data_IF_202361005360
#
_entry.id   IF_202361005360
#
_cell.length_a   1.000
_cell.length_b   1.000
_cell.length_c   1.000
_cell.angle_alpha   90.00
_cell.angle_beta   90.00
_cell.angle_gamma   90.00
#
_symmetry.space_group_name_H-M   'P 1'
#
loop_
_entity.id
_entity.type
_entity.pdbx_description
1 polymer ?
#
# COMPACT_ATOMS: atom_id res chain seq x y z
N UNK A 1 13.34 2.72 -1.35
CA UNK A 1 11.50 2.94 -1.07
C UNK A 1 11.21 3.58 -2.30
N UNK A 2 10.19 3.06 -2.87
CA UNK A 2 8.74 3.62 -4.13
C UNK A 2 8.21 4.45 -3.77
N UNK A 3 7.49 4.82 -4.83
CA UNK A 3 6.08 5.34 -4.20
C UNK A 3 5.66 5.08 -3.05
N UNK A 4 5.26 3.68 -2.83
CA UNK A 4 4.01 3.14 -1.81
C UNK A 4 4.92 3.70 -0.76
N UNK A 5 5.95 3.26 -0.12
CA UNK A 5 6.55 3.36 0.85
C UNK A 5 6.40 4.84 1.42
N UNK A 6 6.76 5.71 0.59
CA UNK A 6 6.83 7.27 0.51
C UNK A 6 5.71 7.77 1.17
N UNK A 7 4.53 7.05 0.23
CA UNK A 7 3.11 7.51 0.84
C UNK A 7 2.88 6.90 1.84
N UNK A 8 3.00 5.98 2.13
CA UNK A 8 2.49 5.51 3.61
C UNK A 8 3.25 5.87 4.63
N UNK A 9 4.55 6.45 4.33
CA UNK A 9 4.86 6.99 5.20
C UNK A 9 4.41 8.89 5.57
N UNK A 10 3.37 8.90 4.71
CA UNK A 10 3.03 10.31 5.25
C UNK A 10 1.51 10.02 5.63
N UNK A 11 1.37 8.69 5.78
CA UNK A 11 -0.73 8.77 6.08
C UNK A 11 -0.23 9.23 7.44
N UNK A 12 0.92 8.99 8.08
CA UNK A 12 1.04 9.01 9.51
C UNK A 12 1.05 10.36 9.85
N UNK A 13 0.99 11.92 8.67
CA UNK A 13 1.49 13.29 9.39
C UNK A 13 0.97 13.90 10.26
N UNK A 14 -0.54 13.21 11.02
CA UNK A 14 -1.77 13.77 11.48
C UNK A 14 -1.59 13.29 13.21
N UNK A 15 -0.73 11.98 13.38
CA UNK A 15 0.14 11.40 14.22
C UNK A 15 1.20 11.80 14.84
N UNK A 16 1.20 11.44 16.23
CA UNK A 16 2.71 11.63 16.71
C UNK A 16 3.93 10.46 16.92
N UNK A 17 3.17 9.40 15.61
CA UNK A 17 4.31 8.23 15.40
C UNK A 17 5.45 8.56 14.83
N UNK A 18 6.29 7.86 15.71
CA UNK A 18 7.77 8.16 15.29
C UNK A 18 7.93 7.05 13.68
N UNK A 19 8.46 7.35 12.63
CA UNK A 19 8.27 6.64 11.10
C UNK A 19 9.86 6.75 10.89
N UNK A 20 10.30 5.09 10.66
CA UNK A 20 11.19 4.47 10.56
C UNK A 20 11.23 3.83 8.73
N UNK A 21 11.82 4.64 7.50
CA UNK A 21 11.89 4.44 6.02
C UNK A 21 12.97 3.90 6.16
N UNK A 22 12.67 2.56 6.04
CA UNK A 22 14.21 1.20 5.63
C UNK A 22 14.26 1.42 3.58
N UNK A 23 15.65 1.54 3.35
CA UNK A 23 15.61 0.64 1.87
C UNK A 23 17.15 0.77 1.98
N UNK A 24 17.31 -0.31 1.18
CA UNK A 24 18.82 -0.61 0.99
C UNK A 24 19.67 0.00 0.05
N UNK A 25 19.07 1.03 -0.52
CA UNK A 25 19.50 1.81 -1.85
C UNK A 25 19.11 3.19 -0.95
N UNK A 26 20.36 3.38 -0.70
CA UNK A 26 20.65 4.85 -0.23
C UNK A 26 20.51 5.92 -1.04
N UNK A 27 20.60 5.68 -2.87
CA UNK A 27 20.00 6.60 -3.25
C UNK A 27 18.53 6.88 -3.09
N UNK A 28 18.07 5.71 -3.33
CA UNK A 28 16.24 5.55 -3.05
C UNK A 28 15.68 6.40 -1.78
N UNK A 29 16.23 6.01 -0.45
CA UNK A 29 16.32 6.58 0.69
C UNK A 29 16.30 8.36 0.30
N UNK A 30 17.52 9.17 -0.11
CA UNK A 30 18.09 10.29 -0.66
C UNK A 30 16.49 11.10 -1.40
N UNK A 31 15.94 10.32 -2.53
CA UNK A 31 15.22 10.91 -3.56
C UNK A 31 13.93 10.95 -2.55
N UNK A 32 13.52 9.55 -1.67
CA UNK A 32 12.16 10.01 -1.02
C UNK A 32 12.22 11.13 0.27
N UNK A 33 13.52 11.07 1.00
CA UNK A 33 13.69 12.34 1.70
C UNK A 33 13.44 13.99 0.93
N UNK A 34 14.35 13.68 -0.52
CA UNK A 34 13.40 14.97 -1.52
C UNK A 34 12.17 15.24 -1.98
N UNK A 35 11.58 14.14 -1.73
CA UNK A 35 10.33 14.07 -2.27
C UNK A 35 9.45 14.58 -1.47
N UNK A 36 9.56 14.27 -0.33
CA UNK A 36 8.97 14.58 0.56
C UNK A 36 9.12 15.91 1.04
N UNK A 37 10.41 16.50 1.21
CA UNK A 37 10.88 18.19 1.20
C UNK A 37 10.09 19.09 0.29
N UNK A 38 9.58 18.50 -0.91
CA UNK A 38 9.07 18.98 -1.92
C UNK A 38 7.87 19.13 -2.07
N UNK A 39 7.38 18.12 -0.88
CA UNK A 39 5.66 17.91 -0.83
C UNK A 39 5.28 18.75 -0.01
N UNK A 40 6.10 18.53 0.93
CA UNK A 40 5.79 19.44 2.56
C UNK A 40 6.07 20.93 2.14
N UNK A 41 6.88 21.36 1.24
CA UNK A 41 6.86 22.57 0.80
C UNK A 41 5.60 23.33 0.09
N UNK A 42 5.68 22.36 -0.97
CA UNK A 42 4.54 22.57 -1.83
C UNK A 42 2.78 23.06 -0.61
N UNK A 43 2.91 22.44 0.11
CA UNK A 43 1.67 22.14 1.36
C UNK A 43 1.74 23.47 1.84
N UNK A 44 2.90 24.29 2.54
CA UNK A 44 3.00 25.13 3.20
C UNK A 44 2.87 26.35 2.29
N UNK A 45 3.77 26.11 0.83
CA UNK A 45 2.92 27.53 -0.26
C UNK A 45 1.32 27.54 -0.50
N UNK A 46 0.57 26.77 0.13
CA UNK A 46 -0.80 26.25 -0.08
C UNK A 46 -1.62 26.53 1.22
N UNK A 47 -0.57 27.07 1.87
CA UNK A 47 -1.08 27.19 3.16
C UNK A 47 -2.11 26.31 4.31
N UNK A 48 -1.80 25.18 3.73
CA UNK A 48 -2.78 23.79 4.36
C UNK A 48 -1.61 22.99 5.41
N UNK A 49 -0.76 23.54 5.57
CA UNK A 49 -0.18 23.34 6.70
C UNK A 49 0.96 24.77 7.25
N UNK A 50 1.56 24.82 8.26
CA UNK A 50 2.53 25.79 8.61
C UNK A 50 4.07 25.19 8.19
N UNK A 51 4.80 26.21 8.78
CA UNK A 51 6.47 25.79 8.23
C UNK A 51 6.92 25.07 10.26
N UNK A 52 5.76 25.20 11.13
CA UNK A 52 5.77 24.44 12.12
C UNK A 52 5.43 22.69 12.02
N UNK A 53 4.77 22.75 11.26
CA UNK A 53 3.93 21.42 11.22
C UNK A 53 5.05 20.66 10.14
N UNK A 54 5.55 21.62 9.08
CA UNK A 54 6.46 20.99 8.28
C UNK A 54 7.83 20.09 8.85
N UNK A 55 8.07 21.19 10.08
CA UNK A 55 9.22 20.81 10.82
C UNK A 55 8.61 19.32 11.35
N UNK A 56 7.88 19.27 12.28
CA UNK A 56 7.44 18.14 13.09
C UNK A 56 7.69 16.97 12.02
N UNK A 57 6.90 16.84 11.35
CA UNK A 57 6.87 16.02 9.94
C UNK A 57 8.02 15.48 9.54
N UNK A 58 8.80 16.49 9.34
CA UNK A 58 10.27 15.85 8.87
C UNK A 58 11.13 15.07 10.04
N UNK A 59 11.11 15.63 11.51
CA UNK A 59 11.57 15.38 12.25
C UNK A 59 11.25 14.14 13.14
N UNK A 60 9.94 13.61 12.46
CA UNK A 60 9.25 12.29 12.71
C UNK A 60 9.91 11.18 11.68
N UNK A 61 10.25 11.64 10.83
CA UNK A 61 10.88 10.53 9.57
C UNK A 61 12.20 10.12 10.12
N UNK A 62 12.27 9.40 10.28
CA UNK A 62 13.85 8.53 10.00
C UNK A 62 14.44 8.07 8.87
N UNK A 63 15.59 8.45 7.90
CA UNK A 63 15.38 7.37 7.03
C UNK A 63 17.16 6.06 7.52
N UNK A 64 16.90 4.92 7.20
CA UNK A 64 17.50 3.96 7.67
C UNK A 64 17.78 2.91 6.87
N UNK A 65 19.12 2.45 6.81
CA UNK A 65 19.38 1.24 5.91
C UNK A 65 19.70 -0.25 6.55
N UNK A 66 19.73 -0.35 7.98
CA UNK A 66 19.78 -1.59 8.41
C UNK A 66 18.42 -1.93 9.02
N UNK A 67 18.57 -3.69 9.16
CA UNK A 67 17.10 -4.54 9.42
C UNK A 67 16.97 -4.08 10.70
N UNK A 68 18.42 -3.96 11.49
CA UNK A 68 18.29 -3.57 12.90
C UNK A 68 17.93 -2.53 13.61
N UNK A 69 17.88 -1.43 12.96
CA UNK A 69 17.64 0.16 12.84
C UNK A 69 15.97 -0.49 13.65
N UNK A 70 14.93 -1.23 12.72
CA UNK A 70 13.85 -1.56 13.11
C UNK A 70 13.42 -2.41 14.64
N UNK A 71 14.36 -2.64 15.45
CA UNK A 71 14.36 -3.41 16.35
C UNK A 71 13.07 -2.77 17.04
N UNK A 72 13.07 -1.76 17.50
CA UNK A 72 11.97 -0.46 18.33
C UNK A 72 11.02 -0.17 17.54
N UNK A 73 10.19 -0.64 16.27
CA UNK A 73 9.39 -0.97 15.69
C UNK A 73 8.06 -1.80 16.25
N UNK A 74 6.76 -1.14 16.60
CA UNK A 74 5.46 -1.63 16.98
C UNK A 74 4.42 -2.35 15.56
N UNK A 75 5.21 -1.63 14.33
CA UNK A 75 4.46 -1.95 13.29
C UNK A 75 5.07 -2.19 12.15
N UNK A 76 5.61 -2.92 11.46
CA UNK A 76 6.22 -2.59 10.11
C UNK A 76 5.49 -3.03 8.52
N UNK A 77 5.66 -2.27 8.03
CA UNK A 77 4.80 -2.16 6.65
C UNK A 77 5.58 -2.31 5.66
N UNK A 78 5.90 -3.72 4.99
CA UNK A 78 6.66 -3.95 3.98
C UNK A 78 5.54 -3.42 2.37
N UNK A 79 6.24 -2.76 1.65
CA UNK A 79 6.35 -2.23 0.05
C UNK A 79 7.02 -2.58 -0.91
N UNK A 80 7.83 -3.90 -0.71
CA UNK A 80 8.58 -3.91 -1.63
C UNK A 80 8.53 -5.02 -3.40
N UNK A 81 9.21 -5.07 -4.22
CA UNK A 81 8.43 -5.64 -5.19
C UNK A 81 7.68 -7.25 -4.87
N UNK A 82 6.66 -7.19 -6.07
CA UNK A 82 5.62 -8.21 -5.87
C UNK A 82 6.50 -9.50 -6.42
N UNK A 83 6.75 -10.06 -5.39
CA UNK A 83 7.70 -11.61 -5.19
C UNK A 83 7.38 -12.24 -3.89
N UNK A 84 6.79 -13.34 -4.30
CA UNK A 84 6.56 -14.21 -3.27
C UNK A 84 7.95 -14.55 -2.15
N UNK A 85 8.63 -14.62 -3.05
CA UNK A 85 9.53 -15.35 -2.46
C UNK A 85 11.04 -14.60 -1.48
N UNK A 86 10.50 -13.40 -2.15
CA UNK A 86 11.50 -12.06 -1.74
C UNK A 86 11.18 -11.66 -0.97
N UNK A 87 9.26 -11.49 -0.74
CA UNK A 87 8.93 -11.36 1.14
C UNK A 87 9.30 -11.79 1.80
N UNK A 88 9.00 -13.48 1.47
CA UNK A 88 9.34 -14.15 2.72
C UNK A 88 10.30 -14.51 3.13
N UNK A 89 11.43 -14.62 2.08
CA UNK A 89 12.85 -13.96 2.69
C UNK A 89 13.06 -12.86 3.58
N UNK A 90 12.33 -11.74 3.30
CA UNK A 90 12.26 -10.52 4.24
C UNK A 90 11.51 -10.88 5.73
N UNK A 91 10.33 -11.42 5.62
CA UNK A 91 9.92 -11.53 6.35
C UNK A 91 10.29 -12.37 7.80
N UNK A 92 11.01 -13.85 7.22
CA UNK A 92 11.99 -14.77 8.33
C UNK A 92 13.28 -13.69 8.27
N UNK A 93 13.58 -12.96 7.81
CA UNK A 93 14.65 -12.13 8.28
C UNK A 93 14.54 -11.41 9.03
N UNK A 94 13.26 -10.26 9.01
CA UNK A 94 12.97 -9.37 9.93
C UNK A 94 12.65 -9.88 11.83
N UNK A 95 11.86 -11.05 11.51
CA UNK A 95 11.73 -11.78 13.06
C UNK A 95 13.32 -11.90 13.75
N UNK A 96 14.11 -11.54 13.46
CA UNK A 96 15.73 -11.75 13.65
C UNK A 96 15.87 -10.43 14.43
N UNK A 97 15.26 -9.32 14.16
CA UNK A 97 15.63 -7.85 14.42
C UNK A 97 14.57 -7.26 15.33
N UNK A 98 13.68 -7.62 14.92
CA UNK A 98 12.51 -6.86 15.70
C UNK A 98 11.71 -7.56 16.62
N UNK A 99 11.21 -6.59 17.65
CA UNK A 99 10.09 -7.64 18.87
C UNK A 99 9.34 -8.62 18.46
N UNK A 100 8.91 -9.70 19.47
CA UNK A 100 8.22 -10.96 19.22
C UNK A 100 6.60 -10.03 19.43
N UNK A 101 6.49 -8.98 19.89
CA UNK A 101 5.23 -8.36 19.88
C UNK A 101 4.91 -7.45 18.77
N UNK A 102 5.93 -7.04 17.50
CA UNK A 102 5.99 -6.07 16.00
C UNK A 102 4.81 -7.16 15.16
N UNK A 103 4.16 -6.19 14.81
CA UNK A 103 3.00 -6.93 13.65
C UNK A 103 3.99 -6.35 12.53
N UNK A 104 4.08 -7.86 12.21
CA UNK A 104 4.68 -7.53 10.16
C UNK A 104 3.43 -7.69 9.13
N UNK A 105 3.23 -6.55 8.58
CA UNK A 105 2.60 -6.75 7.70
C UNK A 105 2.99 -6.26 5.77
N UNK A 106 2.41 -6.73 5.47
CA UNK A 106 2.80 -6.75 3.70
C UNK A 106 1.58 -5.25 3.18
N UNK A 107 2.10 -4.94 2.10
CA UNK A 107 0.92 -3.81 1.05
C UNK A 107 1.12 -5.00 -0.14
N UNK A 108 1.32 -5.78 -0.45
CA UNK A 108 0.99 -6.53 -1.53
C UNK A 108 -0.76 -6.62 -1.52
N UNK A 109 -0.67 -6.02 -3.17
CA UNK A 109 -1.86 -6.33 -3.88
C UNK A 109 -2.48 -7.59 -4.19
N UNK A 110 -1.79 -8.55 -4.19
CA UNK A 110 -2.44 -10.04 -5.06
C UNK A 110 -2.22 -11.26 -4.28
N UNK A 111 -0.76 -11.13 -3.67
CA UNK A 111 0.04 -12.36 -2.79
C UNK A 111 -0.69 -12.82 -1.53
N UNK A 112 -0.96 -14.11 -1.71
CA UNK A 112 -1.30 -14.66 -0.05
C UNK A 112 -0.18 -14.36 0.78
N UNK A 113 -1.40 -13.62 2.22
CA UNK A 113 -0.96 -13.41 3.47
C UNK A 113 -0.29 -14.43 4.21
N UNK A 114 -1.26 -15.32 4.16
CA UNK A 114 -0.87 -16.32 4.67
C UNK A 114 0.51 -17.58 4.10
N UNK A 115 0.80 -17.49 2.67
CA UNK A 115 1.84 -17.89 1.94
C UNK A 115 3.23 -16.82 2.76
N UNK A 116 3.09 -16.05 2.69
CA UNK A 116 3.86 -15.19 3.52
C UNK A 116 4.11 -15.14 5.13
N UNK A 117 2.96 -15.21 5.79
CA UNK A 117 3.17 -15.68 7.36
C UNK A 117 3.90 -17.36 7.24
N UNK A 118 3.21 -17.84 6.38
CA UNK A 118 4.11 -19.42 6.84
C UNK A 118 5.62 -19.77 6.25
N UNK A 119 6.27 -18.70 6.26
CA UNK A 119 7.84 -18.24 6.46
C UNK A 119 8.47 -17.63 7.44
N UNK A 120 7.66 -17.04 8.90
CA UNK A 120 7.80 -16.85 10.29
C UNK A 120 7.94 -17.62 11.32
N UNK A 121 8.20 -17.84 12.13
CA UNK A 121 8.29 -18.61 13.14
C UNK A 121 6.98 -18.17 14.02
N UNK A 122 6.65 -17.06 14.08
CA UNK A 122 5.12 -16.95 14.81
C UNK A 122 4.73 -15.88 13.30
N UNK A 123 4.22 -16.75 12.61
CA UNK A 123 2.65 -16.12 11.50
C UNK A 123 1.72 -15.63 12.49
N UNK A 124 1.43 -15.76 13.71
CA UNK A 124 0.61 -14.94 13.65
C UNK A 124 0.34 -13.91 14.41
N UNK A 125 1.45 -12.94 14.01
CA UNK A 125 1.71 -11.54 13.71
C UNK A 125 1.92 -10.91 12.60
N UNK A 126 1.26 -11.97 11.63
CA UNK A 126 1.63 -11.36 10.46
C UNK A 126 -0.11 -11.05 9.67
N UNK A 127 0.08 -9.74 8.75
CA UNK A 127 -1.45 -9.55 8.08
C UNK A 127 -0.95 -8.47 6.96
N UNK A 128 -1.91 -8.54 6.30
CA UNK A 128 -2.01 -7.31 4.87
C UNK A 128 -2.64 -6.36 5.50
N UNK A 129 -1.60 -5.20 4.42
CA UNK A 129 -2.55 -3.93 4.96
C UNK A 129 -2.06 -3.28 3.55
N UNK A 130 -3.37 -3.55 2.71
CA UNK A 130 -3.36 -3.04 1.07
C UNK A 130 -3.92 -1.48 1.08
N UNK A 131 -2.67 -0.01 1.04
CA UNK A 131 -3.24 1.13 0.60
C UNK A 131 -3.08 1.02 -1.08
N UNK A 132 -4.14 1.79 -1.28
CA UNK A 132 -3.77 2.15 -2.66
C UNK A 132 -3.22 3.87 -2.99
N UNK A 133 -3.02 3.56 -4.11
CA UNK A 133 -2.00 4.80 -4.52
C UNK A 133 -2.80 5.92 -5.41
N UNK A 134 -2.64 7.20 -4.59
CA UNK A 134 -1.49 7.66 -3.91
C UNK A 134 -2.23 7.52 -2.04
N UNK A 135 -1.48 6.56 -1.72
CA UNK A 135 -1.72 6.69 -0.15
C UNK A 135 -2.27 7.85 0.56
N UNK A 136 -2.00 8.80 0.50
CA UNK A 136 -2.29 9.96 1.49
C UNK A 136 -3.66 10.17 1.10
N UNK A 137 -3.84 10.22 -0.37
CA UNK A 137 -5.05 10.57 -0.97
C UNK A 137 -6.51 9.66 -0.74
N UNK A 138 -5.90 8.57 -0.83
CA UNK A 138 -7.06 7.62 -1.13
C UNK A 138 -7.39 6.87 0.74
N UNK A 139 -8.50 7.09 1.19
CA UNK A 139 -9.33 6.98 2.25
C UNK A 139 -9.19 5.04 2.53
N UNK A 140 -10.03 4.60 1.38
CA UNK A 140 -10.06 3.28 1.63
C UNK A 140 -8.35 1.94 2.12
N UNK A 141 -8.23 1.42 3.12
CA UNK A 141 -7.31 1.12 3.35
C UNK A 141 -8.02 -0.71 3.59
N UNK A 142 -7.32 -1.82 2.59
CA UNK A 142 -8.26 -3.63 2.62
C UNK A 142 -6.85 -3.80 4.19
N UNK A 143 -7.19 -4.78 5.00
CA UNK A 143 -6.65 -5.16 6.10
C UNK A 143 -7.19 -6.71 5.95
N UNK A 144 -5.96 -7.50 5.78
CA UNK A 144 -6.03 -8.79 5.56
C UNK A 144 -5.53 -10.14 6.13
N UNK A 145 -6.59 -10.67 7.12
CA UNK A 145 -5.87 -11.78 8.08
C UNK A 145 -5.37 -12.87 7.63
N UNK A 146 -4.26 -12.76 7.53
CA UNK A 146 -4.08 -14.48 7.07
C UNK A 146 -5.19 -15.58 8.37
N UNK A 147 -4.98 -16.77 7.43
CA UNK A 147 -4.98 -17.53 8.40
C UNK A 147 -4.63 -18.01 9.89
N UNK A 148 -3.45 -17.51 9.70
CA UNK A 148 -2.57 -17.65 11.26
C UNK A 148 -2.58 -16.54 12.09
N UNK A 149 -3.21 -15.56 11.26
CA UNK A 149 -2.98 -14.12 12.13
C UNK A 149 -4.11 -13.92 13.36
N UNK A 150 -3.31 -13.67 14.18
CA UNK A 150 -4.25 -13.58 15.77
C UNK A 150 -5.53 -12.01 15.68
N UNK A 151 -6.40 -12.69 16.38
CA UNK A 151 -7.66 -11.97 16.82
C UNK A 151 -7.08 -10.35 17.25
N UNK A 152 -6.05 -10.41 17.95
CA UNK A 152 -5.68 -9.18 18.62
C UNK A 152 -4.77 -8.62 17.81
N UNK A 153 -3.86 -8.85 16.60
CA UNK A 153 -3.12 -8.26 15.54
C UNK A 153 -4.18 -7.87 14.65
N UNK A 154 -5.37 -8.44 14.35
CA UNK A 154 -6.36 -8.06 13.20
C UNK A 154 -6.93 -7.40 14.51
N UNK A 155 -7.50 -6.93 15.72
CA UNK A 155 -8.33 -5.87 16.23
C UNK A 155 -7.36 -4.69 16.28
N UNK A 156 -5.60 -4.83 16.40
CA UNK A 156 -5.26 -4.04 16.84
C UNK A 156 -4.66 -3.17 15.36
N UNK A 157 -4.55 -3.78 14.40
CA UNK A 157 -4.39 -3.11 12.78
C UNK A 157 -5.33 -2.93 12.80
N UNK A 158 -6.81 -2.68 12.69
CA UNK A 158 -7.89 -1.88 12.37
C UNK A 158 -7.84 -1.22 13.27
N UNK A 159 -7.75 -1.07 14.52
CA UNK A 159 -7.83 0.36 15.27
C UNK A 159 -6.79 1.67 14.84
N UNK A 160 -5.48 0.96 14.88
CA UNK A 160 -4.22 1.54 14.26
C UNK A 160 -4.73 2.27 13.05
N UNK A 161 -4.91 1.97 11.68
CA UNK A 161 -5.50 2.41 10.83
C UNK A 161 -6.88 3.03 10.45
N UNK A 162 -7.28 2.73 12.04
CA UNK A 162 -8.58 3.82 11.67
C UNK A 162 -8.23 5.18 12.53
N UNK A 163 -7.08 5.09 13.19
CA UNK A 163 -6.62 6.18 14.02
C UNK A 163 -5.70 7.29 13.05
N UNK A 164 -5.31 6.42 11.85
CA UNK A 164 -4.60 7.33 10.87
C UNK A 164 -6.19 8.14 9.80
N UNK A 165 -7.19 7.93 10.01
CA UNK A 165 -8.72 8.42 9.31
C UNK A 165 -8.76 8.09 8.29
N UNK A 166 -7.92 6.36 8.07
CA UNK A 166 -8.66 5.68 7.32
C UNK A 166 -9.87 5.07 7.44
N UNK A 167 -10.47 4.59 5.89
CA UNK A 167 -11.89 3.60 6.09
C UNK A 167 -10.93 2.32 5.79
N UNK A 168 -11.65 1.36 6.89
CA UNK A 168 -11.17 -0.26 7.05
C UNK A 168 -11.65 -0.77 6.15
N UNK A 169 -11.63 -1.67 5.12
CA UNK A 169 -12.19 -2.61 4.72
C UNK A 169 -11.47 -4.27 5.22
N UNK A 170 -12.31 -5.06 6.54
CA UNK A 170 -11.71 -6.22 6.16
C UNK A 170 -11.92 -6.97 5.11
N UNK A 171 -10.86 -7.71 4.47
CA UNK A 171 -10.75 -8.52 3.04
C UNK A 171 -10.38 -10.11 3.62
N UNK A 172 -10.75 -11.09 3.07
CA UNK A 172 -9.97 -12.48 2.90
C UNK A 172 -8.63 -12.86 2.48
N UNK A 173 -8.08 -13.61 2.87
CA UNK A 173 -7.07 -13.70 1.69
C UNK A 173 -7.50 -14.72 0.63
N UNK A 174 -7.78 -13.65 -0.17
CA UNK A 174 -8.16 -14.41 -1.52
C UNK A 174 -7.33 -13.66 -2.81
N UNK A 175 -7.11 -14.40 -3.89
CA UNK A 175 -6.56 -13.24 -4.72
C UNK A 175 -7.47 -12.13 -5.29
N UNK A 176 -6.63 -10.74 -5.14
CA UNK A 176 -7.39 -9.51 -5.70
C UNK A 176 -8.09 -9.02 -4.53
N UNK A 177 -8.14 -9.51 -3.03
CA UNK A 177 -8.92 -9.19 -2.47
C UNK A 177 -10.75 -8.87 -2.66
N UNK A 178 -10.42 -7.15 -2.04
CA UNK A 178 -12.01 -6.91 -2.33
C UNK A 178 -11.91 -6.07 -3.53
N UNK A 179 -11.20 -4.96 -3.93
CA UNK A 179 -11.65 -4.02 -4.36
C UNK A 179 -10.68 -4.59 -6.40
N UNK A 180 -9.60 -5.01 -6.18
CA UNK A 180 -9.33 -5.50 -7.48
C UNK A 180 -9.88 -6.67 -7.78
N UNK A 181 -10.42 -7.85 -7.19
CA UNK A 181 -11.73 -8.59 -7.64
C UNK A 181 -12.84 -7.65 -8.11
N UNK A 182 -13.70 -7.10 -7.45
CA UNK A 182 -14.53 -6.52 -8.29
C UNK A 182 -14.61 -5.20 -9.20
N UNK A 183 -13.56 -4.74 -9.39
CA UNK A 183 -12.83 -4.01 -10.62
C UNK A 183 -12.42 -4.93 -12.15
N UNK A 184 -11.95 -5.65 -11.81
CA UNK A 184 -11.91 -6.89 -13.33
C UNK A 184 -12.06 -6.99 -13.73
N UNK A 185 -14.28 -7.32 -13.48
CA UNK A 185 -15.31 -7.16 -14.71
C UNK A 185 -14.83 -5.90 -15.59
N UNK A 186 -14.69 -4.74 -14.69
CA UNK A 186 -14.47 -3.46 -15.73
C UNK A 186 -13.75 -3.65 -16.81
N UNK A 187 -12.56 -4.21 -16.55
CA UNK A 187 -11.66 -4.34 -18.00
C UNK A 187 -11.84 -5.51 -18.95
N UNK A 188 -12.03 -6.96 -18.37
CA UNK A 188 -12.30 -8.07 -18.96
C UNK A 188 -13.78 -7.86 -20.22
N UNK A 189 -14.44 -7.22 -19.38
CA UNK A 189 -15.63 -7.21 -20.23
C UNK A 189 -15.71 -6.03 -21.22
N UNK A 190 -15.18 -5.09 -20.77
CA UNK A 190 -14.82 -4.23 -21.65
C UNK A 190 -13.84 -4.97 -23.21
N UNK A 191 -12.70 -5.42 -22.90
CA UNK A 191 -11.99 -6.22 -23.82
C UNK A 191 -13.10 -7.21 -24.68
N UNK A 192 -13.97 -7.99 -23.93
CA UNK A 192 -14.51 -9.04 -24.40
C UNK A 192 -15.78 -8.11 -25.68
N UNK A 193 -16.49 -7.11 -25.32
CA UNK A 193 -17.51 -6.14 -26.19
C UNK A 193 -16.56 -5.63 -27.32
N UNK A 194 -15.13 -5.67 -27.30
CA UNK A 194 -13.80 -4.86 -28.05
C UNK A 194 -13.71 -6.02 -29.13
N UNK A 195 -13.66 -7.15 -28.35
CA UNK A 195 -13.07 -8.64 -29.39
C UNK A 195 -14.41 -8.92 -30.12
N UNK A 196 -15.13 -9.08 -29.70
CA UNK A 196 -16.96 -9.37 -30.34
C UNK A 196 -17.58 -8.20 -31.03
N UNK A 197 -16.15 -7.15 -31.39
CA UNK A 197 -16.73 -6.02 -32.16
C UNK A 197 -18.43 -5.26 -32.22
N UNK A 198 -18.69 -4.92 -30.96
CA UNK A 198 -19.74 -4.47 -30.55
C UNK A 198 -19.55 -3.01 -30.81
N UNK A 199 -18.40 -2.51 -30.44
CA UNK A 199 -17.91 -1.28 -29.75
C UNK A 199 -16.19 -1.32 -30.14
N UNK A 200 -15.67 0.00 -30.39
CA UNK A 200 -14.32 0.33 -30.27
C UNK A 200 -13.80 1.04 -29.16
N UNK A 201 -12.70 0.94 -28.71
CA UNK A 201 -12.09 1.41 -27.34
C UNK A 201 -12.70 3.24 -27.18
N UNK A 202 -12.71 3.79 -27.72
CA UNK A 202 -13.20 5.47 -27.55
C UNK A 202 -15.03 5.39 -27.53
N UNK A 203 -15.30 4.21 -27.88
CA UNK A 203 -16.84 4.38 -27.90
C UNK A 203 -17.28 3.88 -26.58
N UNK A 204 -16.59 2.80 -26.49
CA UNK A 204 -16.54 2.03 -24.85
C UNK A 204 -16.08 3.31 -23.76
N UNK A 205 -14.73 3.50 -23.51
CA UNK A 205 -14.30 4.63 -22.65
C UNK A 205 -15.50 5.97 -22.43
N UNK A 206 -16.01 6.52 -23.61
CA UNK A 206 -17.04 7.36 -23.89
C UNK A 206 -18.51 7.12 -23.16
N UNK A 207 -18.64 5.86 -23.26
CA UNK A 207 -20.39 5.25 -23.19
C UNK A 207 -20.25 4.99 -21.30
N UNK A 208 -19.08 4.41 -21.18
CA UNK A 208 -18.99 3.85 -19.56
C UNK A 208 -18.82 5.71 -18.62
N UNK A 209 -17.77 6.52 -19.02
CA UNK A 209 -17.27 7.67 -18.69
C UNK A 209 -18.98 8.86 -18.50
N UNK A 210 -19.46 8.75 -20.05
CA UNK A 210 -20.81 9.87 -19.81
C UNK A 210 -22.45 9.22 -19.23
N UNK A 211 -22.32 7.72 -19.98
CA UNK A 211 -23.22 7.23 -19.53
C UNK A 211 -23.48 6.09 -17.72
N UNK A 212 -22.50 5.32 -17.99
CA UNK A 212 -22.06 5.02 -16.34
C UNK A 212 -21.60 5.49 -15.24
N UNK A 213 -20.75 7.06 -15.59
CA UNK A 213 -20.68 8.40 -14.50
C UNK A 213 -19.27 7.65 -14.05
N UNK A 214 -18.64 6.70 -14.45
CA UNK A 214 -17.03 6.61 -14.24
C UNK A 214 -15.99 7.64 -14.92
N UNK A 215 -15.21 8.14 -13.70
CA UNK A 215 -14.47 9.11 -14.02
C UNK A 215 -13.07 8.93 -15.17
N UNK A 216 -12.94 7.20 -15.22
CA UNK A 216 -12.32 7.13 -16.42
C UNK A 216 -12.78 6.18 -17.02
N UNK A 217 -12.66 5.92 -18.46
CA UNK A 217 -12.79 4.60 -19.19
C UNK A 217 -11.82 3.55 -18.80
N UNK A 218 -12.17 2.38 -19.26
CA UNK A 218 -11.62 1.19 -18.98
C UNK A 218 -9.90 0.81 -19.54
N UNK A 219 -10.08 1.43 -21.01
CA UNK A 219 -8.78 1.47 -21.45
C UNK A 219 -7.90 2.78 -21.58
N UNK A 220 -8.71 4.15 -21.37
CA UNK A 220 -7.92 4.99 -20.55
C UNK A 220 -7.43 4.96 -19.37
N UNK A 221 -7.31 4.01 -18.44
CA UNK A 221 -7.61 3.43 -17.23
C UNK A 221 -6.58 2.45 -17.39
N UNK A 222 -6.15 1.80 -17.90
CA UNK A 222 -5.44 0.46 -18.99
C UNK A 222 -4.35 1.04 -19.11
N UNK A 223 -4.39 2.05 -19.48
CA UNK A 223 -3.02 3.05 -20.38
C UNK A 223 -2.21 3.61 -18.89
N UNK A 224 -2.89 4.57 -18.11
CA UNK A 224 -2.66 5.11 -16.90
C UNK A 224 -1.96 3.90 -15.85
N UNK A 225 -2.41 2.91 -15.48
CA UNK A 225 -2.17 1.65 -14.86
C UNK A 225 -0.57 1.20 -15.65
N UNK A 226 -0.57 0.95 -16.58
CA UNK A 226 0.16 -0.68 -17.20
C UNK A 226 -0.74 -1.49 -17.75
N UNK A 227 -0.25 -1.95 -18.82
CA UNK A 227 -0.93 -3.38 -18.81
C UNK A 227 -0.14 -5.10 -18.42
N UNK A 228 1.14 -4.73 -18.18
CA UNK A 228 1.77 -5.30 -17.46
C UNK A 228 1.24 -5.56 -16.09
N UNK A 229 1.47 -4.04 -15.36
CA UNK A 229 0.38 -4.20 -13.67
C UNK A 229 -0.49 -4.71 -14.09
N UNK A 230 -1.52 -4.21 -14.58
CA UNK A 230 -2.81 -4.92 -14.83
C UNK A 230 -2.88 -6.44 -15.00
N UNK A 231 -2.29 -7.22 -16.02
CA UNK A 231 -1.59 -8.53 -15.82
C UNK A 231 -1.76 -8.87 -14.59
N UNK A 232 -0.55 -8.79 -14.13
CA UNK A 232 -0.33 -9.53 -13.50
C UNK A 232 -0.60 -9.41 -11.70
N UNK A 233 -1.92 -8.32 -11.72
CA UNK A 233 -2.74 -8.51 -10.36
C UNK A 233 -3.97 -9.45 -11.36
N UNK A 234 -3.99 -9.61 -12.76
CA UNK A 234 -5.45 -10.87 -13.00
C UNK A 234 -5.43 -12.16 -12.44
#
# INVERSE_FOLDING_TARGET
>A
SGTMVSGIAKVDETTEWAVKLFDLNQEALTKSKKALETTLSKLVEKEKINDIEKSRIQNNISYVSNLQDLSNSDLVIEAIVENLEVKRKLFSELENYVSPETILASNTSSLSIASIAASCQKPERVIGIHFFNPAPLMQLVEVIPAIQTSEEVLTTTIKTISDWEKVVAVAKDTPGFIVNRVARPFYSESLRIYDESVADFATIDWALKTIGNFRMGPFELMDMIGHDVNYIVT
#
